data_IF_856297744824
#
_entry.id   IF_856297744824
#
_cell.length_a   1.000
_cell.length_b   1.000
_cell.length_c   1.000
_cell.angle_alpha   90.00
_cell.angle_beta   90.00
_cell.angle_gamma   90.00
#
_symmetry.space_group_name_H-M   'P 1'
#
loop_
_entity.id
_entity.type
_entity.pdbx_description
1 polymer ?
#
# COMPACT_ATOMS: atom_id res chain seq x y z
N UNK A 1 -15.52 26.98 12.19
CA UNK A 1 -13.90 26.74 11.95
C UNK A 1 -13.85 25.37 12.97
N UNK A 2 -14.69 24.56 12.45
CA UNK A 2 -14.50 23.15 13.90
C UNK A 2 -12.73 22.81 13.62
N UNK A 3 -11.90 22.73 13.99
CA UNK A 3 -11.11 22.08 13.93
C UNK A 3 -10.81 20.89 14.86
N UNK A 4 -11.22 19.73 14.30
CA UNK A 4 -11.72 18.33 14.86
C UNK A 4 -9.91 18.07 15.66
N UNK A 5 -10.01 17.51 16.91
CA UNK A 5 -8.76 16.81 17.53
C UNK A 5 -8.51 16.06 16.55
N UNK A 6 -6.88 15.99 16.54
CA UNK A 6 -6.73 14.87 15.53
C UNK A 6 -6.49 13.48 17.01
N UNK A 7 -7.74 12.98 17.09
CA UNK A 7 -8.17 11.67 18.08
C UNK A 7 -7.35 10.55 18.05
N UNK A 8 -6.99 9.95 18.77
CA UNK A 8 -6.25 8.73 18.71
C UNK A 8 -6.57 7.83 18.15
N UNK A 9 -8.15 7.35 17.60
CA UNK A 9 -9.38 6.94 17.08
C UNK A 9 -8.35 6.75 15.64
N UNK A 10 -7.76 8.40 15.10
CA UNK A 10 -7.70 7.75 13.60
C UNK A 10 -6.38 7.35 13.48
N UNK A 11 -5.31 6.82 14.27
CA UNK A 11 -4.14 6.29 14.17
C UNK A 11 -4.14 4.60 13.72
N UNK A 12 -5.43 4.00 15.45
CA UNK A 12 -5.45 3.01 14.87
C UNK A 12 -6.42 2.60 13.31
N UNK A 13 -7.37 3.37 12.87
CA UNK A 13 -8.40 3.23 11.74
C UNK A 13 -7.09 3.30 10.41
N UNK A 14 -6.06 3.76 10.19
CA UNK A 14 -4.91 3.67 9.47
C UNK A 14 -3.80 2.41 9.54
N UNK A 15 -3.67 2.12 10.49
CA UNK A 15 -3.25 1.02 11.08
C UNK A 15 -3.89 0.04 10.58
N UNK A 16 -5.32 -0.47 10.88
CA UNK A 16 -6.51 -1.40 10.65
C UNK A 16 -6.65 -1.34 9.05
N UNK A 17 -6.51 -0.50 7.69
CA UNK A 17 -6.52 0.31 7.10
C UNK A 17 -5.40 -1.09 6.09
N UNK A 18 -4.23 -0.20 6.41
CA UNK A 18 -2.82 -1.44 6.16
C UNK A 18 -2.76 -2.43 6.71
N UNK A 19 -3.64 -2.96 7.52
CA UNK A 19 -4.31 -4.63 7.48
C UNK A 19 -4.87 -4.77 6.95
N UNK A 20 -5.37 -4.34 5.92
CA UNK A 20 -6.67 -4.64 5.17
C UNK A 20 -6.02 -4.79 4.16
N UNK A 21 -5.20 -3.50 3.33
CA UNK A 21 -4.63 -3.58 2.35
C UNK A 21 -4.11 -5.08 2.20
N UNK A 22 -2.86 -4.98 2.93
CA UNK A 22 -1.95 -6.31 3.32
C UNK A 22 -2.32 -7.87 3.23
N UNK A 23 -3.82 -8.07 3.40
CA UNK A 23 -4.63 -9.10 4.22
C UNK A 23 -5.04 -9.15 2.67
N UNK A 24 -5.50 -8.53 2.14
CA UNK A 24 -6.12 -8.05 0.15
C UNK A 24 -5.04 -9.01 -0.29
N UNK A 25 -4.41 -7.96 -0.41
CA UNK A 25 -2.50 -8.54 -0.66
C UNK A 25 -2.36 -9.69 -1.21
N UNK A 26 -2.34 -10.67 0.50
CA UNK A 26 -1.84 -11.84 0.71
C UNK A 26 -2.66 -12.68 -0.08
N UNK A 27 -3.97 -12.29 0.24
CA UNK A 27 -5.02 -13.61 -0.52
C UNK A 27 -5.09 -12.87 -1.58
N UNK A 28 -4.94 -12.43 -2.50
CA UNK A 28 -4.59 -12.51 -3.91
C UNK A 28 -3.45 -13.25 -4.36
N UNK A 29 -2.16 -12.65 -3.77
CA UNK A 29 -1.30 -13.44 -4.01
C UNK A 29 -1.21 -15.32 -3.74
N UNK A 30 -2.01 -15.41 -2.11
CA UNK A 30 -2.17 -16.93 -2.42
C UNK A 30 -2.78 -17.68 -3.11
N UNK A 31 -3.87 -16.93 -4.07
CA UNK A 31 -4.45 -17.77 -4.95
C UNK A 31 -4.40 -17.18 -6.52
N UNK A 32 -3.76 -16.44 -7.07
CA UNK A 32 -3.53 -15.48 -8.15
C UNK A 32 -1.85 -15.40 -8.22
N UNK A 33 -1.23 -15.68 -7.22
CA UNK A 33 0.37 -15.82 -7.15
C UNK A 33 1.31 -16.03 -8.11
N UNK A 34 1.22 -16.86 -9.02
CA UNK A 34 2.08 -17.57 -10.28
C UNK A 34 1.69 -16.73 -11.04
N UNK A 35 0.41 -16.22 -11.53
CA UNK A 35 -0.19 -15.85 -12.64
C UNK A 35 0.33 -14.33 -12.51
N UNK A 36 0.39 -13.27 -11.58
CA UNK A 36 0.73 -12.18 -11.22
C UNK A 36 2.42 -12.30 -10.98
N UNK A 37 3.25 -13.12 -10.17
CA UNK A 37 4.65 -12.78 -10.13
C UNK A 37 5.15 -14.41 -10.42
N UNK A 38 5.97 -14.38 -11.77
CA UNK A 38 6.26 -15.48 -11.97
C UNK A 38 7.96 -15.02 -13.02
N UNK A 39 8.85 -15.28 -12.89
CA UNK A 39 10.19 -15.17 -13.10
C UNK A 39 10.33 -15.74 -14.64
N UNK A 40 9.41 -16.72 -15.28
CA UNK A 40 9.53 -17.44 -16.58
C UNK A 40 8.65 -16.10 -17.63
N UNK A 41 8.16 -15.18 -16.72
CA UNK A 41 7.20 -14.73 -17.40
C UNK A 41 7.14 -13.08 -17.34
N UNK A 42 7.71 -12.70 -17.54
CA UNK A 42 8.01 -11.02 -17.05
C UNK A 42 7.72 -10.44 -17.34
N UNK A 43 6.79 -10.34 -18.28
CA UNK A 43 5.65 -9.38 -19.04
C UNK A 43 4.53 -9.14 -18.36
N UNK A 44 4.41 -10.58 -17.73
CA UNK A 44 2.87 -10.47 -16.48
C UNK A 44 3.48 -9.94 -15.34
N UNK A 45 4.64 -10.05 -14.71
CA UNK A 45 4.98 -9.13 -13.84
C UNK A 45 4.86 -7.82 -13.67
N UNK A 46 5.96 -7.25 -15.00
CA UNK A 46 5.59 -6.37 -15.68
C UNK A 46 4.63 -5.46 -15.36
N UNK A 47 3.53 -6.18 -15.93
CA UNK A 47 1.82 -5.37 -15.92
C UNK A 47 1.51 -5.80 -14.49
N UNK A 48 1.71 -6.46 -13.65
CA UNK A 48 1.50 -6.50 -12.22
C UNK A 48 2.04 -5.31 -11.35
N UNK A 49 3.04 -4.90 -11.77
CA UNK A 49 3.80 -3.71 -11.13
C UNK A 49 3.22 -2.81 -11.33
N UNK A 50 2.66 -2.44 -12.96
CA UNK A 50 1.72 -0.97 -13.62
C UNK A 50 0.91 -1.19 -12.49
N UNK A 51 -0.13 -1.95 -12.72
CA UNK A 51 -1.70 -1.75 -12.26
C UNK A 51 -0.74 -1.44 -10.47
N UNK A 52 -0.37 -1.96 -10.27
CA UNK A 52 0.05 -1.84 -8.75
C UNK A 52 0.05 0.09 -8.34
N UNK A 53 0.42 0.46 -9.82
CA UNK A 53 0.22 2.44 -9.45
C UNK A 53 -1.34 2.66 -9.13
N UNK A 54 -2.06 2.77 -10.03
CA UNK A 54 -3.79 2.91 -10.23
C UNK A 54 -4.14 2.58 -9.06
N UNK A 55 -4.17 0.93 -8.79
CA UNK A 55 -4.29 0.52 -7.05
C UNK A 55 -4.25 0.87 -6.13
N UNK A 56 -2.92 1.38 -5.75
CA UNK A 56 -2.39 2.05 -4.50
C UNK A 56 -2.80 3.52 -4.25
N UNK A 57 -2.90 4.40 -5.96
CA UNK A 57 -3.44 5.57 -5.56
C UNK A 57 -4.84 5.29 -5.67
N UNK A 58 -5.49 4.80 -6.14
CA UNK A 58 -7.19 4.59 -5.80
C UNK A 58 -7.09 4.19 -4.41
N UNK A 59 -6.77 3.36 -3.55
CA UNK A 59 -6.58 2.84 -2.03
C UNK A 59 -6.73 4.14 -1.22
N UNK A 60 -5.63 4.99 -1.39
CA UNK A 60 -5.03 5.60 -0.69
C UNK A 60 -5.29 7.30 -0.74
N UNK A 61 -5.40 7.94 -2.06
CA UNK A 61 -5.73 8.70 -2.45
C UNK A 61 -6.98 9.38 -1.80
N UNK A 62 -8.20 8.92 -2.18
CA UNK A 62 -9.68 9.28 -2.01
C UNK A 62 -9.68 9.01 -0.15
N UNK A 63 -8.99 8.04 0.74
CA UNK A 63 -8.60 8.15 1.90
C UNK A 63 -8.12 9.26 2.52
N UNK A 64 -7.41 10.15 1.95
CA UNK A 64 -6.67 11.07 2.38
C UNK A 64 -7.65 12.60 1.71
N UNK A 65 -8.28 12.70 0.86
CA UNK A 65 -9.32 13.73 0.56
C UNK A 65 -10.13 13.32 1.20
N UNK A 66 -11.04 11.86 1.47
CA UNK A 66 -12.29 12.48 2.55
C UNK A 66 -11.84 12.34 3.98
N UNK A 67 -10.74 11.72 4.51
CA UNK A 67 -10.51 12.41 5.77
C UNK A 67 -10.14 13.79 6.07
N UNK A 68 -10.47 14.75 4.81
CA UNK A 68 -10.13 16.11 4.96
C UNK A 68 -8.09 15.81 5.72
N UNK A 69 -7.78 15.43 5.33
CA UNK A 69 -6.08 15.00 6.25
C UNK A 69 -5.42 16.26 5.73
N UNK A 70 -4.83 16.90 6.08
CA UNK A 70 -4.01 17.99 5.95
C UNK A 70 -2.76 17.52 5.33
N UNK A 71 -1.58 18.35 4.52
CA UNK A 71 -0.93 18.05 3.60
C UNK A 71 0.18 17.71 5.01
N UNK A 72 0.59 18.46 6.21
CA UNK A 72 1.37 17.85 6.70
C UNK A 72 1.88 16.79 7.35
N UNK A 73 0.30 16.31 7.70
CA UNK A 73 0.33 14.54 8.73
C UNK A 73 0.25 13.68 7.29
N UNK A 74 -0.15 14.05 6.53
CA UNK A 74 -0.06 12.45 5.24
C UNK A 74 1.00 12.18 5.24
N UNK A 75 2.43 12.46 4.92
CA UNK A 75 3.72 11.37 5.24
C UNK A 75 3.39 10.21 6.74
N UNK A 76 3.07 10.88 7.72
CA UNK A 76 3.01 10.35 9.11
C UNK A 76 1.98 9.41 8.75
N UNK A 77 0.65 9.83 8.54
CA UNK A 77 -0.10 8.95 8.70
C UNK A 77 0.11 7.56 7.69
N UNK A 78 0.74 8.16 6.31
CA UNK A 78 0.98 6.88 5.50
C UNK A 78 2.60 6.19 5.60
N UNK A 79 2.91 6.21 6.86
CA UNK A 79 3.73 5.31 7.47
C UNK A 79 2.80 4.68 8.62
N UNK A 80 2.15 5.00 9.47
CA UNK A 80 1.03 4.39 9.91
C UNK A 80 -0.21 2.86 9.01
N UNK A 81 -0.54 3.27 7.76
CA UNK A 81 -0.80 2.58 6.37
C UNK A 81 0.46 1.23 6.70
N UNK A 82 0.94 1.95 5.88
CA UNK A 82 2.81 0.83 5.40
C UNK A 82 2.94 0.23 6.69
N UNK A 83 3.31 0.52 8.00
CA UNK A 83 4.00 -0.23 9.13
C UNK A 83 3.26 -1.65 9.21
N UNK A 84 2.02 -2.11 9.31
CA UNK A 84 1.50 -3.19 9.82
C UNK A 84 1.71 -4.10 8.70
N UNK A 85 1.58 -3.82 7.50
CA UNK A 85 1.71 -4.65 5.93
C UNK A 85 3.27 -5.21 6.16
N UNK A 86 4.48 -3.87 6.33
CA UNK A 86 5.70 -4.38 6.32
C UNK A 86 5.93 -5.52 7.21
N UNK A 87 5.45 -4.93 8.35
CA UNK A 87 5.60 -6.47 9.82
C UNK A 87 5.40 -7.35 9.37
N UNK A 88 4.16 -7.76 8.97
CA UNK A 88 3.34 -9.18 8.63
C UNK A 88 3.99 -9.40 7.18
N UNK A 89 4.48 -9.05 6.13
CA UNK A 89 4.97 -9.30 4.83
C UNK A 89 6.38 -10.44 5.49
N UNK A 90 7.13 -9.84 6.73
CA UNK A 90 8.45 -10.44 6.84
C UNK A 90 7.65 -11.77 7.58
N UNK A 91 6.87 -12.14 8.00
CA UNK A 91 6.32 -12.97 8.05
C UNK A 91 5.55 -14.24 6.73
N UNK A 92 4.84 -13.46 6.45
CA UNK A 92 4.31 -13.68 4.62
C UNK A 92 5.67 -14.81 3.95
N UNK A 93 6.57 -13.87 3.79
CA UNK A 93 7.49 -14.10 3.42
C UNK A 93 8.91 -15.52 3.48
N UNK A 94 9.19 -15.28 5.03
CA UNK A 94 9.80 -16.45 6.01
C UNK A 94 8.65 -17.11 6.11
N UNK A 95 7.23 -17.78 5.81
CA UNK A 95 6.82 -18.97 5.66
C UNK A 95 6.14 -18.71 4.36
N UNK A 96 6.58 -18.48 3.16
CA UNK A 96 6.05 -18.42 2.07
C UNK A 96 5.26 -19.34 1.43
N UNK A 97 6.46 -20.80 1.94
CA UNK A 97 5.48 -22.00 1.67
C UNK A 97 4.55 -22.66 1.85
N UNK A 98 4.16 -21.86 2.95
CA UNK A 98 2.52 -21.95 3.52
C UNK A 98 1.59 -20.51 2.92
N UNK A 99 2.10 -19.38 2.93
CA UNK A 99 1.53 -18.36 3.05
C UNK A 99 1.26 -18.33 1.13
N UNK A 100 2.24 -18.70 0.07
CA UNK A 100 2.54 -18.56 -0.96
C UNK A 100 2.77 -19.79 -1.95
N UNK A 101 2.01 -20.96 -1.77
CA UNK A 101 2.34 -22.16 -2.07
C UNK A 101 2.42 -22.10 -3.50
N UNK A 102 1.78 -21.25 -3.93
CA UNK A 102 1.56 -21.33 -6.03
C UNK A 102 2.76 -20.20 -5.88
N UNK A 103 3.44 -19.79 -6.01
CA UNK A 103 4.46 -18.91 -6.06
C UNK A 103 5.69 -19.37 -6.12
N UNK A 104 6.37 -20.22 -7.23
CA UNK A 104 8.11 -20.57 -7.18
C UNK A 104 9.09 -20.02 -6.33
N UNK A 105 9.79 -20.44 -5.38
CA UNK A 105 10.65 -20.06 -4.29
C UNK A 105 11.85 -19.49 -5.03
N UNK A 106 12.07 -19.51 -6.62
CA UNK A 106 12.57 -18.60 -7.70
C UNK A 106 12.24 -17.28 -7.67
N UNK A 107 10.69 -16.91 -8.01
CA UNK A 107 10.25 -15.77 -7.99
C UNK A 107 9.59 -14.70 -6.51
N UNK A 108 10.10 -15.81 -5.34
CA UNK A 108 10.20 -14.66 -4.00
C UNK A 108 10.94 -13.70 -3.81
N UNK A 109 12.29 -13.19 -4.57
CA UNK A 109 12.99 -12.25 -4.43
C UNK A 109 11.75 -11.17 -5.29
N UNK A 110 11.04 -11.40 -6.45
CA UNK A 110 10.18 -10.62 -7.37
C UNK A 110 9.03 -10.07 -6.59
N UNK A 111 8.81 -11.10 -5.53
CA UNK A 111 7.59 -10.91 -4.69
C UNK A 111 7.90 -9.83 -3.77
N UNK A 112 9.16 -9.98 -3.33
CA UNK A 112 9.83 -9.04 -1.96
C UNK A 112 9.76 -7.84 -3.23
N UNK A 113 9.95 -7.79 -4.22
CA UNK A 113 10.64 -6.61 -4.99
C UNK A 113 9.26 -5.79 -5.37
N UNK A 114 7.67 -6.80 -5.92
CA UNK A 114 6.88 -5.61 -5.59
C UNK A 114 5.92 -4.98 -4.49
N UNK A 115 6.34 -5.65 -2.97
CA UNK A 115 6.19 -5.08 -2.00
C UNK A 115 6.85 -4.15 -1.83
N UNK A 116 8.04 -4.11 -1.77
CA UNK A 116 9.06 -2.76 -1.55
C UNK A 116 7.79 -1.43 -2.66
N UNK A 117 7.98 -2.12 -3.75
CA UNK A 117 7.52 -1.02 -4.83
C UNK A 117 5.94 -0.65 -4.47
N UNK A 118 4.73 -1.59 -4.03
CA UNK A 118 3.72 -1.08 -3.45
C UNK A 118 3.58 0.00 -2.17
N UNK A 119 4.77 -0.45 -0.95
CA UNK A 119 4.97 0.89 0.45
C UNK A 119 5.71 1.82 -0.44
N UNK A 120 6.39 2.24 -1.30
CA UNK A 120 7.49 3.00 -1.93
C UNK A 120 6.37 3.70 -2.50
N UNK A 121 4.94 3.36 -2.96
CA UNK A 121 3.97 4.11 -3.90
C UNK A 121 3.13 4.36 -2.68
N UNK A 122 3.20 4.10 -1.67
CA UNK A 122 2.19 4.55 -0.19
C UNK A 122 2.57 5.73 -0.14
N UNK A 123 4.24 6.12 0.20
CA UNK A 123 4.72 6.83 1.03
C UNK A 123 4.61 7.99 -0.06
N UNK A 124 5.08 7.89 -1.50
CA UNK A 124 4.99 8.56 -2.39
C UNK A 124 3.53 9.43 -2.39
N UNK A 125 2.40 8.60 -2.18
CA UNK A 125 1.42 9.31 -2.20
C UNK A 125 1.31 10.01 -1.04
N UNK A 126 1.62 9.47 0.28
CA UNK A 126 1.76 10.48 1.48
C UNK A 126 2.53 11.53 1.03
N UNK A 127 3.19 11.71 0.74
CA UNK A 127 4.51 13.00 0.08
C UNK A 127 4.15 14.04 -0.62
N UNK A 128 3.36 13.64 -1.61
CA UNK A 128 2.86 14.39 -2.73
C UNK A 128 2.13 15.65 -1.92
N UNK A 129 2.87 17.02 -2.11
CA UNK A 129 2.22 18.36 -1.93
C UNK A 129 0.68 17.89 -2.48
N UNK A 130 -0.65 18.14 -2.24
CA UNK A 130 -1.64 18.64 -3.12
C UNK A 130 -1.33 19.96 -3.07
N UNK A 131 -1.12 20.71 -4.63
CA UNK A 131 -1.12 21.70 -5.02
C UNK A 131 -2.28 22.94 -4.36
N UNK A 132 -2.29 23.49 -3.29
CA UNK A 132 -3.41 24.43 -2.67
C UNK A 132 -3.94 25.10 -4.31
N UNK A 133 -5.61 24.99 -3.98
CA UNK A 133 -6.26 25.25 -4.92
C UNK A 133 -6.07 27.09 -4.53
N UNK A 134 -5.97 27.87 -5.73
CA UNK A 134 -5.27 29.63 -5.15
C UNK A 134 -6.55 29.92 -4.18
N UNK A 135 -5.68 30.22 -3.27
CA UNK A 135 -7.04 31.59 -2.49
C UNK A 135 -7.55 32.52 -2.75
N UNK A 136 -8.86 32.33 -3.97
CA UNK A 136 -9.80 33.41 -4.08
C UNK A 136 -9.98 34.26 -2.78
N UNK A 137 -9.09 35.37 -2.67
CA UNK A 137 -9.49 36.74 -1.94
C UNK A 137 -10.44 37.16 -2.59
N UNK A 138 -11.54 37.18 -2.27
CA UNK A 138 -12.62 38.50 -2.43
C UNK A 138 -12.68 39.59 -1.56
#
# INVERSE_FOLDING_TARGET
MNSIPINRQRHGFFLAWGFVLWLAATVIFHFWGDWLIDVRHPMRTAVSFLIAIPLIYGCIAPLFSYLDIPNSDRPRLSVYIALPGMLLDILSLLFHSVVFPVISEQSIHVLAAWLFWAYSLIFLVGLRPIRMAPRRHS
#
